data_IF_416162358726
#
_entry.id   IF_416162358726
#
_cell.length_a   1.000
_cell.length_b   1.000
_cell.length_c   1.000
_cell.angle_alpha   90.00
_cell.angle_beta   90.00
_cell.angle_gamma   90.00
#
_symmetry.space_group_name_H-M   'P 1'
#
loop_
_entity.id
_entity.type
_entity.pdbx_description
1 polymer ?
#
# COMPACT_ATOMS: atom_id res chain seq x y z
N UNK A 1 -2.51 -33.17 20.33
CA UNK A 1 -3.33 -31.80 19.73
C UNK A 1 -2.68 -30.71 20.21
N UNK A 2 -2.18 -30.29 19.12
CA UNK A 2 -1.38 -28.66 18.58
C UNK A 2 -2.44 -27.52 19.15
N UNK A 3 -2.28 -26.72 20.61
CA UNK A 3 -3.05 -26.15 20.84
C UNK A 3 -3.36 -24.77 19.60
N UNK A 4 -4.29 -24.54 19.26
CA UNK A 4 -4.57 -23.52 18.55
C UNK A 4 -3.76 -22.06 18.93
N UNK A 5 -3.03 -21.16 18.28
CA UNK A 5 -2.27 -19.91 18.56
C UNK A 5 -3.34 -18.98 19.42
N UNK A 6 -3.43 -18.83 20.56
CA UNK A 6 -4.17 -17.57 21.25
C UNK A 6 -3.94 -16.52 20.44
N UNK A 7 -5.29 -15.95 19.87
CA UNK A 7 -5.34 -14.35 19.36
C UNK A 7 -4.99 -13.72 20.31
N UNK A 8 -4.57 -12.47 20.34
CA UNK A 8 -4.68 -10.87 21.47
C UNK A 8 -5.98 -10.75 21.51
N UNK A 9 -6.79 -10.43 22.50
CA UNK A 9 -7.98 -9.83 22.72
C UNK A 9 -8.47 -9.12 21.91
N UNK A 10 -9.08 -9.15 21.09
CA UNK A 10 -10.29 -8.66 20.52
C UNK A 10 -11.13 -7.25 21.11
N UNK A 11 -11.46 -6.60 21.17
CA UNK A 11 -12.29 -5.31 21.35
C UNK A 11 -13.47 -4.69 20.53
N UNK A 12 -13.12 -4.86 19.29
CA UNK A 12 -14.44 -4.74 18.16
C UNK A 12 -14.34 -5.59 17.63
N UNK A 13 -15.22 -5.69 16.35
CA UNK A 13 -15.85 -6.77 15.34
C UNK A 13 -14.88 -6.24 13.97
N UNK A 14 -14.84 -5.12 13.60
CA UNK A 14 -12.93 -4.76 12.95
C UNK A 14 -11.75 -5.86 13.02
N UNK A 15 -11.52 -5.90 14.58
CA UNK A 15 -10.87 -6.50 15.06
C UNK A 15 -10.56 -7.77 14.80
N UNK A 16 -12.14 -8.58 14.75
CA UNK A 16 -12.05 -9.71 14.82
C UNK A 16 -11.97 -10.50 13.57
N UNK A 17 -12.51 -9.77 12.72
CA UNK A 17 -12.44 -9.73 11.42
C UNK A 17 -10.66 -9.41 10.90
N UNK A 18 -10.40 -8.52 11.29
CA UNK A 18 -8.55 -8.43 11.20
C UNK A 18 -7.96 -9.55 10.89
N UNK A 19 -7.77 -10.00 12.61
CA UNK A 19 -7.37 -11.57 12.89
C UNK A 19 -7.32 -12.39 12.04
N UNK A 20 -8.74 -12.59 11.71
CA UNK A 20 -9.13 -13.64 11.00
C UNK A 20 -8.53 -13.75 9.64
N UNK A 21 -8.31 -12.70 8.54
CA UNK A 21 -8.48 -12.36 7.26
C UNK A 21 -6.68 -11.62 6.68
N UNK A 22 -5.92 -11.52 7.95
CA UNK A 22 -4.54 -10.91 7.47
C UNK A 22 -3.86 -11.02 8.47
N UNK A 23 -3.06 -12.17 7.95
CA UNK A 23 -1.77 -12.53 8.77
C UNK A 23 -1.14 -11.38 9.62
N UNK A 24 -0.64 -11.63 10.74
CA UNK A 24 0.33 -10.19 11.26
C UNK A 24 -0.46 -9.15 11.85
N UNK A 25 -1.45 -9.19 11.74
CA UNK A 25 -2.45 -8.01 12.15
C UNK A 25 -2.62 -8.02 13.52
N UNK A 26 -1.91 -6.55 13.79
CA UNK A 26 -2.03 -6.59 15.60
C UNK A 26 -3.64 -5.66 15.92
N UNK A 27 -4.54 -6.34 16.63
CA UNK A 27 -5.83 -5.69 17.38
C UNK A 27 -5.63 -4.00 17.89
N UNK A 28 -6.56 -3.49 18.15
CA UNK A 28 -6.07 -1.83 19.16
C UNK A 28 -6.55 -2.56 20.14
N UNK A 29 -5.50 -2.27 21.31
CA UNK A 29 -5.96 -2.20 22.79
C UNK A 29 -7.23 -1.56 22.89
N UNK A 30 -7.87 -1.44 24.15
CA UNK A 30 -8.54 -0.93 24.50
C UNK A 30 -8.95 0.23 24.82
N UNK A 31 -7.33 0.58 25.27
CA UNK A 31 -7.55 2.02 25.27
C UNK A 31 -7.13 2.97 24.13
N UNK A 32 -6.93 2.26 22.74
CA UNK A 32 -6.31 2.89 21.65
C UNK A 32 -7.89 3.01 20.80
N UNK A 33 -8.51 1.97 21.08
CA UNK A 33 -10.49 1.70 20.59
C UNK A 33 -10.75 3.03 21.53
N UNK A 34 -11.01 3.17 22.80
CA UNK A 34 -11.82 4.49 23.42
C UNK A 34 -10.82 5.44 22.83
N UNK A 35 -10.00 5.80 22.74
CA UNK A 35 -8.66 7.18 22.49
C UNK A 35 -9.67 7.54 20.67
N UNK A 36 -9.52 6.66 20.27
CA UNK A 36 -9.80 6.75 18.47
C UNK A 36 -11.56 6.83 18.73
N UNK A 37 -12.69 6.25 19.42
CA UNK A 37 -13.99 7.03 19.42
C UNK A 37 -13.73 8.28 20.66
N UNK A 38 -13.06 8.70 21.69
CA UNK A 38 -12.96 10.15 21.93
C UNK A 38 -12.52 11.14 20.79
N UNK A 39 -11.48 10.72 20.04
CA UNK A 39 -11.37 11.67 19.00
C UNK A 39 -12.77 11.92 18.26
N UNK A 40 -13.41 11.01 17.82
CA UNK A 40 -14.46 11.10 17.20
C UNK A 40 -15.82 11.52 17.99
N UNK A 41 -15.53 12.32 19.29
CA UNK A 41 -16.44 12.52 20.70
C UNK A 41 -17.17 12.03 21.01
N UNK A 42 -16.93 10.29 21.62
CA UNK A 42 -17.67 9.94 22.68
C UNK A 42 -16.76 11.18 23.64
N UNK A 43 -17.83 10.89 24.98
CA UNK A 43 -17.03 10.86 26.07
C UNK A 43 -17.17 10.09 27.06
N UNK A 44 -16.82 9.44 27.89
CA UNK A 44 -16.59 8.65 29.13
C UNK A 44 -18.19 7.50 29.31
N UNK A 45 -19.16 8.77 29.66
CA UNK A 45 -20.42 8.65 29.47
C UNK A 45 -21.25 8.05 28.17
N UNK A 46 -20.68 8.50 27.42
CA UNK A 46 -21.11 7.69 25.62
C UNK A 46 -20.16 6.85 25.36
N UNK A 47 -19.67 6.70 25.67
CA UNK A 47 -18.28 5.99 25.18
C UNK A 47 -19.14 4.56 24.50
N UNK A 48 -19.91 3.52 25.24
CA UNK A 48 -20.62 1.95 25.04
C UNK A 48 -21.30 2.38 23.97
N UNK A 49 -21.90 3.48 23.90
CA UNK A 49 -22.85 3.68 22.66
C UNK A 49 -21.96 4.01 21.24
N UNK A 50 -21.13 4.15 21.63
CA UNK A 50 -20.06 4.56 20.53
C UNK A 50 -19.25 3.15 19.63
N UNK A 51 -18.86 2.29 21.08
CA UNK A 51 -18.52 1.33 20.78
C UNK A 51 -19.57 0.49 19.52
N UNK A 52 -20.56 0.05 20.83
CA UNK A 52 -21.74 -0.56 20.20
C UNK A 52 -21.98 -0.51 18.54
N UNK A 53 -21.69 0.76 18.51
CA UNK A 53 -22.45 1.63 17.07
C UNK A 53 -21.34 1.07 15.70
N UNK A 54 -20.37 1.35 16.34
CA UNK A 54 -18.82 0.97 15.38
C UNK A 54 -18.93 -0.77 15.12
N UNK A 55 -19.14 -1.14 15.98
CA UNK A 55 -19.59 -2.45 15.72
C UNK A 55 -20.87 -2.88 14.54
N UNK A 56 -21.83 -2.36 15.10
CA UNK A 56 -23.03 -2.82 14.10
C UNK A 56 -22.92 -2.03 12.63
N UNK A 57 -21.78 -0.90 12.27
CA UNK A 57 -21.27 -0.54 11.53
C UNK A 57 -20.36 -1.56 10.66
N UNK A 58 -19.44 -2.10 11.62
CA UNK A 58 -18.69 -2.77 11.22
C UNK A 58 -19.41 -4.20 10.77
N UNK A 59 -20.19 -5.19 11.13
CA UNK A 59 -21.38 -6.15 10.82
C UNK A 59 -21.90 -5.54 9.74
N UNK A 60 -22.53 -4.65 9.65
CA UNK A 60 -22.98 -4.33 8.45
C UNK A 60 -21.98 -4.28 6.90
N UNK A 61 -21.11 -3.51 7.35
CA UNK A 61 -19.91 -3.29 5.72
C UNK A 61 -19.20 -5.02 6.08
N UNK A 62 -19.44 -6.16 7.11
CA UNK A 62 -18.65 -7.12 6.76
C UNK A 62 -19.46 -8.28 5.83
N UNK A 63 -20.88 -7.94 6.82
CA UNK A 63 -22.10 -8.90 6.82
C UNK A 63 -22.34 -9.53 5.32
N UNK A 64 -23.20 -10.73 4.90
CA UNK A 64 -23.48 -11.13 3.63
C UNK A 64 -23.53 -9.92 2.54
N UNK A 65 -24.23 -9.20 2.69
CA UNK A 65 -25.04 -7.85 1.70
C UNK A 65 -23.90 -6.59 2.10
N UNK A 66 -23.35 -6.98 2.77
CA UNK A 66 -22.16 -5.51 2.75
C UNK A 66 -21.36 -4.83 2.04
N UNK A 67 -20.40 -3.93 1.34
CA UNK A 67 -19.56 -3.48 0.48
C UNK A 67 -18.18 -4.80 1.05
N UNK A 68 -17.98 -5.02 2.44
CA UNK A 68 -16.80 -5.58 2.46
C UNK A 68 -16.18 -4.68 2.94
N UNK A 69 -14.88 -5.23 3.76
CA UNK A 69 -13.55 -3.91 4.17
C UNK A 69 -12.63 -4.15 3.08
N UNK A 70 -12.25 -3.67 1.93
CA UNK A 70 -11.40 -3.52 0.85
C UNK A 70 -9.95 -3.51 1.82
N UNK A 71 -9.23 -4.68 1.79
CA UNK A 71 -7.98 -4.45 2.58
C UNK A 71 -6.83 -4.13 1.42
N UNK A 72 -5.85 -2.64 1.38
CA UNK A 72 -5.33 -2.64 0.17
C UNK A 72 -3.99 -2.50 0.91
N UNK A 73 -3.08 -2.98 0.00
CA UNK A 73 -1.54 -3.14 0.08
C UNK A 73 -0.94 -3.97 0.65
N UNK A 74 -1.66 -5.46 0.82
CA UNK A 74 -1.08 -6.30 1.14
C UNK A 74 -0.63 -7.11 0.32
N UNK A 75 0.60 -7.59 1.00
CA UNK A 75 1.77 -7.96 -0.04
C UNK A 75 1.41 -9.24 -0.82
N UNK A 76 1.76 -9.65 -1.60
CA UNK A 76 1.54 -11.19 -2.38
C UNK A 76 2.20 -12.19 -2.02
N UNK A 77 1.22 -13.53 -2.01
CA UNK A 77 1.91 -14.69 -1.59
C UNK A 77 2.58 -15.28 -2.02
N UNK A 78 3.67 -16.36 -2.37
CA UNK A 78 4.50 -16.73 -2.99
C UNK A 78 4.04 -17.51 -4.49
N UNK A 79 2.56 -17.56 -4.70
CA UNK A 79 1.47 -18.45 -5.45
C UNK A 79 0.49 -17.66 -6.26
N UNK A 80 0.94 -16.28 -5.85
CA UNK A 80 0.34 -14.79 -6.62
C UNK A 80 0.59 -14.80 -7.84
N UNK A 81 -0.50 -15.26 -8.99
CA UNK A 81 0.08 -14.94 -10.16
C UNK A 81 0.08 -13.61 -10.81
N UNK A 82 -0.24 -12.70 -10.14
CA UNK A 82 -1.08 -11.65 -10.37
C UNK A 82 0.50 -10.27 -9.99
N UNK A 83 1.90 -10.74 -10.07
CA UNK A 83 2.91 -9.97 -9.57
C UNK A 83 3.74 -9.28 -10.73
N UNK A 84 4.16 -8.56 -10.55
CA UNK A 84 4.92 -8.16 -12.00
C UNK A 84 6.16 -7.90 -11.30
N UNK A 85 7.68 -8.16 -12.21
CA UNK A 85 9.09 -8.02 -11.54
C UNK A 85 9.33 -7.43 -12.27
N UNK A 86 10.59 -6.70 -11.62
CA UNK A 86 11.88 -5.93 -11.89
C UNK A 86 13.22 -6.65 -11.33
N UNK A 87 14.15 -7.18 -12.14
CA UNK A 87 15.06 -7.09 -11.61
C UNK A 87 16.50 -6.17 -11.08
N UNK A 88 16.66 -5.71 -10.29
CA UNK A 88 18.14 -4.90 -10.05
C UNK A 88 19.34 -5.35 -10.62
N UNK A 89 20.07 -5.09 -11.60
CA UNK A 89 21.15 -5.80 -12.30
C UNK A 89 22.40 -5.45 -11.05
N UNK A 90 22.83 -6.45 -11.09
CA UNK A 90 24.22 -6.96 -10.49
C UNK A 90 23.83 -6.75 -8.97
N UNK A 91 22.50 -7.38 -8.64
CA UNK A 91 22.01 -7.56 -6.88
C UNK A 91 21.42 -8.70 -7.20
N UNK A 92 20.73 -9.48 -6.24
CA UNK A 92 19.78 -10.17 -5.65
C UNK A 92 18.54 -9.52 -5.29
N UNK A 93 18.51 -8.62 -5.74
CA UNK A 93 17.42 -7.56 -5.60
C UNK A 93 16.06 -7.65 -6.66
N UNK A 94 15.03 -8.10 -6.64
CA UNK A 94 14.22 -7.37 -7.63
C UNK A 94 13.17 -6.51 -6.73
N UNK A 95 12.07 -5.69 -7.60
CA UNK A 95 11.36 -4.78 -7.48
C UNK A 95 9.80 -5.59 -7.89
N UNK A 96 9.32 -6.25 -7.03
CA UNK A 96 7.94 -6.45 -7.43
C UNK A 96 6.44 -5.65 -7.08
N UNK A 97 5.32 -5.82 -7.89
CA UNK A 97 5.12 -4.78 -8.25
C UNK A 97 3.63 -5.41 -8.11
N UNK A 98 2.48 -5.33 -7.82
CA UNK A 98 0.63 -6.16 -7.62
C UNK A 98 -0.05 -5.12 -7.45
N UNK A 99 -1.04 -5.19 -8.08
CA UNK A 99 -2.46 -4.22 -7.46
C UNK A 99 -3.09 -3.83 -6.16
N UNK A 100 -2.65 -5.07 -5.25
CA UNK A 100 -2.89 -4.97 -3.72
C UNK A 100 -4.05 -3.86 -3.01
N UNK A 101 -5.36 -4.27 -4.32
CA UNK A 101 -6.40 -4.06 -3.89
C UNK A 101 -6.56 -1.71 -4.20
N UNK A 102 -5.67 -2.18 -4.79
CA UNK A 102 -5.66 -0.81 -5.64
C UNK A 102 -5.94 -0.07 -7.14
N UNK A 103 -6.45 -1.32 -7.66
CA UNK A 103 -6.71 -1.06 -9.04
C UNK A 103 -7.90 -0.15 -9.27
N UNK A 104 -8.77 0.51 -8.25
CA UNK A 104 -9.83 1.65 -8.44
C UNK A 104 -9.09 2.89 -8.69
N UNK A 105 -7.89 2.75 -7.97
CA UNK A 105 -7.32 4.11 -8.09
C UNK A 105 -6.31 4.03 -9.11
N UNK A 106 -6.19 3.70 -9.93
CA UNK A 106 -5.57 3.62 -11.28
C UNK A 106 -3.70 2.88 -9.99
N UNK A 107 -3.67 2.59 -9.17
CA UNK A 107 -2.19 2.32 -8.68
C UNK A 107 -2.03 0.75 -9.18
N UNK A 108 -0.71 0.89 -8.27
CA UNK A 108 -0.13 -0.28 -7.86
C UNK A 108 0.91 -0.15 -6.71
N UNK A 109 0.61 -1.40 -5.81
CA UNK A 109 1.73 -1.29 -4.78
C UNK A 109 2.98 -2.05 -5.29
N UNK A 110 4.31 -1.61 -4.71
CA UNK A 110 5.50 -2.05 -4.86
C UNK A 110 6.49 -2.37 -3.52
N UNK A 111 7.52 -2.86 -3.79
CA UNK A 111 8.15 -3.42 -2.78
C UNK A 111 9.84 -3.93 -3.27
N UNK A 112 10.61 -4.05 -2.07
CA UNK A 112 11.91 -4.84 -2.25
C UNK A 112 11.65 -6.30 -2.14
N UNK A 113 12.29 -7.12 -3.12
CA UNK A 113 12.33 -8.35 -2.77
C UNK A 113 13.74 -9.19 -2.76
N UNK A 114 14.00 -10.32 -1.55
CA UNK A 114 15.67 -10.57 -2.30
C UNK A 114 15.55 -11.83 -2.52
N UNK A 115 15.72 -12.11 -3.55
CA UNK A 115 16.08 -13.13 -4.39
C UNK A 115 16.47 -14.82 -3.95
N UNK A 116 17.78 -14.07 -2.99
CA UNK A 116 18.29 -14.96 -2.58
C UNK A 116 17.64 -15.26 -1.23
N UNK A 117 17.54 -14.77 -0.64
CA UNK A 117 16.38 -14.95 0.89
C UNK A 117 15.12 -15.71 0.55
N UNK A 118 14.78 -15.25 -0.55
CA UNK A 118 12.85 -15.15 -0.68
C UNK A 118 12.03 -14.27 0.02
N UNK A 119 12.70 -13.68 0.53
CA UNK A 119 11.88 -12.84 1.24
C UNK A 119 11.59 -11.19 1.09
N UNK A 120 10.36 -10.37 1.19
CA UNK A 120 10.66 -8.93 0.89
C UNK A 120 12.02 -8.31 1.84
N UNK A 121 11.83 -6.87 1.44
CA UNK A 121 12.79 -6.37 2.35
C UNK A 121 12.32 -4.91 2.52
N UNK A 122 12.98 -4.24 3.40
CA UNK A 122 12.59 -2.72 3.26
C UNK A 122 13.60 -2.20 2.29
N UNK A 123 13.28 -0.56 2.20
CA UNK A 123 14.58 0.28 1.50
C UNK A 123 15.80 -0.36 2.04
N UNK A 124 16.74 -0.75 0.94
CA UNK A 124 17.75 -1.36 1.35
C UNK A 124 18.83 0.18 1.85
N UNK A 125 19.66 -0.09 2.48
CA UNK A 125 20.43 1.30 2.96
C UNK A 125 21.46 1.91 1.67
N UNK A 126 20.95 3.16 1.55
CA UNK A 126 21.46 4.45 0.27
C UNK A 126 20.69 3.96 -1.07
N UNK A 127 19.77 2.90 -0.92
CA UNK A 127 19.38 3.11 -2.08
C UNK A 127 17.80 4.34 -1.91
N UNK A 128 17.36 4.56 -3.16
CA UNK A 128 16.18 5.02 -3.33
C UNK A 128 15.68 4.54 -4.66
N UNK A 129 13.79 5.06 -4.76
CA UNK A 129 13.01 5.13 -5.69
C UNK A 129 12.54 6.52 -6.16
N UNK A 130 13.01 7.18 -7.20
CA UNK A 130 12.38 7.94 -7.89
C UNK A 130 11.73 8.11 -9.31
N UNK A 131 10.57 9.44 -9.34
CA UNK A 131 10.03 9.31 -10.37
C UNK A 131 11.13 9.60 -11.63
N UNK A 132 11.49 8.35 -12.59
CA UNK A 132 11.88 8.71 -13.82
C UNK A 132 11.96 10.04 -14.37
N UNK A 133 12.85 10.50 -15.28
CA UNK A 133 12.60 11.83 -15.69
C UNK A 133 13.16 11.36 -17.46
N UNK A 134 13.33 9.89 -17.34
CA UNK A 134 13.24 9.28 -18.81
C UNK A 134 11.56 8.81 -19.56
N UNK A 135 11.24 9.50 -21.04
CA UNK A 135 10.42 8.93 -21.42
C UNK A 135 9.45 9.67 -21.77
N UNK A 136 9.23 10.70 -21.18
CA UNK A 136 7.90 11.80 -21.77
C UNK A 136 8.27 13.17 -21.73
N UNK A 137 8.21 13.33 -23.50
CA UNK A 137 8.92 15.05 -23.87
C UNK A 137 7.81 15.97 -22.54
N UNK A 138 8.56 16.81 -22.06
CA UNK A 138 8.20 17.85 -21.45
C UNK A 138 7.54 17.75 -19.84
N UNK A 139 8.09 16.52 -19.23
CA UNK A 139 7.78 16.57 -17.90
C UNK A 139 9.25 16.71 -17.39
N UNK A 140 9.35 17.56 -16.28
CA UNK A 140 10.26 18.76 -15.45
C UNK A 140 10.69 18.35 -14.53
N UNK A 141 9.75 17.41 -14.18
CA UNK A 141 10.19 16.33 -12.93
C UNK A 141 11.29 15.43 -12.91
N UNK A 142 12.16 15.82 -12.23
CA UNK A 142 13.07 15.00 -11.25
C UNK A 142 12.19 14.98 -10.11
N UNK A 143 11.85 14.07 -9.30
CA UNK A 143 10.95 13.79 -7.96
C UNK A 143 11.84 13.18 -7.13
N UNK A 144 11.93 13.69 -6.03
CA UNK A 144 12.25 13.86 -4.99
C UNK A 144 11.77 11.87 -4.89
N UNK A 145 13.09 11.39 -4.20
CA UNK A 145 12.57 9.99 -3.52
C UNK A 145 10.66 9.65 -3.13
N UNK A 146 10.85 8.44 -3.41
CA UNK A 146 9.38 7.95 -3.09
C UNK A 146 8.58 8.13 -1.53
N UNK A 147 8.31 8.57 -0.84
CA UNK A 147 8.17 7.86 0.75
C UNK A 147 7.59 6.71 0.41
N UNK A 148 7.54 5.69 1.48
CA UNK A 148 6.68 4.66 1.87
C UNK A 148 5.53 4.85 2.45
N UNK A 149 4.60 3.97 2.64
CA UNK A 149 3.47 4.24 3.26
C UNK A 149 3.56 4.66 4.48
N UNK A 150 4.65 3.17 5.17
CA UNK A 150 5.20 3.72 6.80
C UNK A 150 5.81 4.73 7.28
N UNK A 151 6.41 5.38 6.41
CA UNK A 151 6.64 7.02 6.85
C UNK A 151 6.38 7.51 6.62
N UNK A 152 5.28 7.69 5.29
CA UNK A 152 4.12 8.51 5.64
C UNK A 152 2.99 8.31 6.74
N UNK A 153 3.28 7.12 7.46
CA UNK A 153 2.41 6.55 8.60
C UNK A 153 3.38 7.24 9.78
N UNK A 154 4.36 7.77 9.22
CA UNK A 154 5.41 8.43 10.79
C UNK A 154 6.39 7.49 11.31
N UNK A 155 6.16 6.59 10.61
CA UNK A 155 7.46 5.12 11.29
C UNK A 155 8.92 5.97 10.14
N UNK A 156 9.85 5.92 11.74
CA UNK A 156 11.37 6.18 11.16
C UNK A 156 12.19 4.67 10.55
N UNK A 157 12.74 4.93 9.43
CA UNK A 157 13.07 3.71 8.75
C UNK A 157 13.63 2.48 10.11
N UNK A 158 13.98 2.64 11.24
CA UNK A 158 14.52 1.66 12.19
C UNK A 158 13.30 0.74 12.72
N UNK A 159 12.60 1.95 12.99
CA UNK A 159 11.26 1.24 13.21
C UNK A 159 9.86 0.72 12.49
N UNK A 160 10.14 0.19 10.73
CA UNK A 160 9.41 -0.30 10.13
C UNK A 160 9.72 -1.60 9.82
N UNK A 161 8.52 -2.40 10.67
CA UNK A 161 9.50 -4.28 10.38
C UNK A 161 9.72 -4.60 9.20
N UNK A 162 10.75 -5.43 9.76
CA UNK A 162 11.37 -6.24 8.76
C UNK A 162 10.43 -6.32 7.56
N UNK A 163 10.57 -5.92 6.23
CA UNK A 163 10.10 -6.54 4.85
C UNK A 163 8.21 -6.35 4.90
N UNK A 164 8.12 -5.30 5.67
CA UNK A 164 6.78 -4.31 5.42
C UNK A 164 6.64 -3.07 4.45
N UNK A 165 8.19 -2.63 4.68
CA UNK A 165 7.82 -1.18 3.53
C UNK A 165 7.87 -1.22 2.34
N UNK A 166 6.33 -0.54 1.67
CA UNK A 166 6.20 -0.30 0.33
C UNK A 166 5.76 0.89 0.22
N UNK A 167 5.95 0.81 -1.07
CA UNK A 167 4.93 2.35 -1.62
C UNK A 167 3.81 1.95 -2.47
N UNK A 168 3.26 3.01 -3.01
CA UNK A 168 1.72 3.07 -4.24
C UNK A 168 2.50 3.80 -5.16
N UNK A 169 2.40 3.53 -6.70
CA UNK A 169 2.44 4.75 -7.94
C UNK A 169 1.40 4.07 -9.27
N UNK A 170 1.20 5.22 -9.30
CA UNK A 170 0.63 5.27 -10.79
C UNK A 170 0.72 4.28 -11.28
N UNK A 171 -0.17 3.47 -12.21
CA UNK A 171 -0.14 2.98 -13.32
C UNK A 171 0.41 3.98 -14.57
N UNK A 172 1.46 2.94 -15.23
CA UNK A 172 1.97 3.51 -16.54
C UNK A 172 2.75 5.19 -15.99
N UNK A 173 3.18 5.26 -14.83
CA UNK A 173 4.71 5.86 -14.38
C UNK A 173 5.74 5.28 -14.86
N UNK A 174 6.62 5.84 -14.85
CA UNK A 174 8.46 5.67 -14.73
C UNK A 174 8.89 6.03 -12.89
N UNK A 175 9.62 4.75 -13.12
CA UNK A 175 10.86 4.68 -11.95
C UNK A 175 11.75 4.37 -12.47
N UNK A 176 12.78 5.25 -11.17
CA UNK A 176 14.32 4.56 -11.04
C UNK A 176 14.78 4.23 -9.63
N UNK A 177 15.76 3.68 -10.12
CA UNK A 177 16.39 3.01 -8.50
C UNK A 177 17.28 3.29 -8.60
N UNK A 178 18.40 3.88 -7.67
CA UNK A 178 19.47 4.62 -7.20
C UNK A 178 19.88 3.84 -6.00
N UNK A 179 21.36 3.29 -6.20
CA UNK A 179 22.22 3.41 -5.24
C UNK A 179 23.11 4.91 -4.72
N UNK A 180 23.04 5.63 -4.06
CA UNK A 180 23.72 6.71 -3.84
C UNK A 180 23.46 7.41 -4.72
N UNK A 181 23.86 8.00 -5.81
CA UNK A 181 24.27 8.09 -6.90
C UNK A 181 24.07 7.53 -8.09
N UNK A 182 24.08 6.41 -8.50
CA UNK A 182 24.20 5.51 -9.37
C UNK A 182 22.39 5.18 -9.59
N UNK A 183 22.15 4.96 -10.95
CA UNK A 183 21.03 4.41 -11.20
C UNK A 183 21.42 3.00 -11.80
N UNK A 184 20.40 2.36 -10.93
CA UNK A 184 20.48 0.68 -10.99
C UNK A 184 19.67 0.27 -12.08
N UNK A 185 18.27 1.11 -12.09
CA UNK A 185 17.21 0.34 -13.27
C UNK A 185 15.92 1.63 -13.35
N UNK A 186 15.53 1.80 -14.51
CA UNK A 186 14.43 2.43 -14.66
C UNK A 186 13.48 1.63 -15.89
N UNK A 187 12.00 1.47 -15.26
CA UNK A 187 11.13 0.95 -15.61
C UNK A 187 9.70 1.70 -15.29
N UNK A 188 9.04 0.92 -16.12
CA UNK A 188 7.82 1.38 -16.66
C UNK A 188 6.79 0.82 -15.54
N UNK A 189 5.79 1.14 -14.60
CA UNK A 189 4.86 0.54 -13.89
C UNK A 189 3.63 0.16 -15.02
N UNK A 190 3.51 -0.80 -14.84
CA UNK A 190 2.17 -1.53 -15.44
C UNK A 190 1.14 -0.49 -15.82
N UNK A 191 0.28 -0.82 -17.11
CA UNK A 191 -0.88 -0.39 -17.18
C UNK A 191 -1.88 -0.80 -16.48
N UNK A 192 -3.27 -0.17 -16.21
CA UNK A 192 -4.41 -0.99 -16.23
C UNK A 192 -5.59 -0.50 -16.93
N UNK A 193 -6.48 -1.31 -17.42
CA UNK A 193 -7.48 -0.65 -18.38
C UNK A 193 -7.88 0.64 -17.75
N UNK A 194 -8.82 0.56 -16.71
CA UNK A 194 -9.08 1.51 -15.67
C UNK A 194 -8.02 3.13 -15.91
N UNK A 195 -6.82 2.97 -16.05
CA UNK A 195 -5.62 4.05 -16.64
C UNK A 195 -5.96 4.32 -17.99
N UNK A 196 -5.45 3.34 -18.50
CA UNK A 196 -6.13 3.36 -19.99
C UNK A 196 -6.97 4.75 -20.17
N UNK A 197 -8.34 4.22 -20.11
CA UNK A 197 -10.05 4.88 -19.83
C UNK A 197 -9.90 6.07 -19.43
N UNK A 198 -9.24 6.28 -17.90
CA UNK A 198 -8.46 7.69 -17.44
C UNK A 198 -8.38 8.84 -18.76
N UNK A 199 -7.01 7.98 -19.56
CA UNK A 199 -6.22 8.88 -20.05
C UNK A 199 -6.82 9.18 -21.87
N UNK A 200 -7.82 8.46 -21.74
CA UNK A 200 -8.98 8.58 -22.83
C UNK A 200 -9.80 9.82 -22.97
N UNK A 201 -9.90 10.10 -22.04
CA UNK A 201 -11.04 11.26 -21.31
C UNK A 201 -9.99 12.07 -21.15
N UNK A 202 -8.81 12.49 -21.27
CA UNK A 202 -8.05 13.89 -21.23
C UNK A 202 -8.11 14.41 -22.59
N UNK A 203 -9.14 15.36 -22.61
CA UNK A 203 -9.55 16.52 -23.39
C UNK A 203 -7.90 17.62 -23.11
N UNK A 204 -7.20 17.24 -24.31
CA UNK A 204 -5.85 17.99 -24.46
C UNK A 204 -6.67 19.23 -25.35
N UNK A 205 -6.19 20.34 -24.88
CA UNK A 205 -6.54 22.12 -25.39
C UNK A 205 -6.34 21.51 -26.98
N UNK A 206 -6.83 22.78 -27.51
CA UNK A 206 -6.97 22.43 -29.38
C UNK A 206 -6.48 24.14 -29.46
N UNK A 207 -5.65 24.21 -30.25
CA UNK A 207 -5.19 25.32 -30.78
C UNK A 207 -6.13 25.91 -31.48
N UNK A 208 -7.08 26.34 -31.34
CA UNK A 208 -7.91 27.22 -32.00
C UNK A 208 -7.39 28.72 -31.48
N UNK A 209 -6.84 29.18 -32.56
CA UNK A 209 -6.70 30.55 -33.22
C UNK A 209 -7.51 30.58 -34.36
N UNK A 210 -8.78 30.94 -34.81
CA UNK A 210 -9.22 31.84 -35.79
C UNK A 210 -8.73 33.44 -35.64
N UNK A 211 -8.76 34.36 -36.31
CA UNK A 211 -8.74 33.92 -37.69
C UNK A 211 -7.27 34.70 -38.21
#
# INVERSE_FOLDING_TARGET
MAQAPQHPPTFCKLDEYGVQHAPGYTPMTKEELEMYHRAMGATDETMQEYMDAYDRDAEAALGPSGPGVRMIGMKPRPDDDNVYTVPIQGTDLIIRMWEGGMAAYSHFCLDFFDTRQQTPVNLPRGYAICPASANMPGVLTRGSPLSSWERAYGYTPANIPPGEEKWSVPAGSYLSVFKGRHELVTFAVPQTQAHQDMMARLVQPTRRYRA
#
